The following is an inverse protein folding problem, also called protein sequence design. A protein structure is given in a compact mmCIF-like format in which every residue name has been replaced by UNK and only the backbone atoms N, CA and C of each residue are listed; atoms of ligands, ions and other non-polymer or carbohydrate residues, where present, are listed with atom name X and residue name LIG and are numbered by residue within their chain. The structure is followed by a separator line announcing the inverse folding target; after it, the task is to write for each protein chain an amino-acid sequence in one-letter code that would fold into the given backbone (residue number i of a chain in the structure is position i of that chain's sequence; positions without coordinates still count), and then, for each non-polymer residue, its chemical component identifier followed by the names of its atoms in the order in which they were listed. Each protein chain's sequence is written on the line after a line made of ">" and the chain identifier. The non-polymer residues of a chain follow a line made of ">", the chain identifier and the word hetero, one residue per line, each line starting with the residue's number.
data_IF_772219349086
#
_entry.id   IF_772219349086
#
_cell.length_a   1.000
_cell.length_b   1.000
_cell.length_c   1.000
_cell.angle_alpha   90.00
_cell.angle_beta   90.00
_cell.angle_gamma   90.00
#
_symmetry.space_group_name_H-M   'P 1'
#
loop_
_entity.id
_entity.type
_entity.pdbx_description
1 polymer ?
#
# COMPACT_ATOMS: atom_id res chain seq x y z
N UNK A 1 -26.43 -0.98 -14.86
CA UNK A 1 -25.30 -0.72 -15.63
C UNK A 1 -24.11 -0.83 -15.16
N UNK A 2 -23.06 -1.46 -14.36
CA UNK A 2 -21.91 -1.07 -13.45
C UNK A 2 -21.22 -0.19 -14.63
N UNK A 3 -20.94 0.98 -13.46
CA UNK A 3 -19.90 2.28 -13.68
C UNK A 3 -18.81 2.00 -14.10
N UNK A 4 -18.08 2.23 -15.16
CA UNK A 4 -16.59 2.09 -14.80
C UNK A 4 -16.27 2.92 -14.06
N UNK A 5 -15.10 3.03 -13.53
CA UNK A 5 -14.55 4.43 -12.68
C UNK A 5 -13.22 3.87 -12.80
N UNK A 6 -12.43 4.70 -12.33
CA UNK A 6 -10.92 4.80 -11.86
C UNK A 6 -10.83 4.01 -10.40
N UNK A 7 -9.48 2.73 -10.44
CA UNK A 7 -9.45 2.43 -9.08
C UNK A 7 -9.00 3.10 -8.33
N UNK A 8 -9.15 2.81 -6.84
CA UNK A 8 -8.52 4.04 -6.00
C UNK A 8 -6.84 3.37 -5.22
N UNK A 9 -6.61 2.50 -6.59
CA UNK A 9 -5.58 1.96 -5.78
C UNK A 9 -4.26 2.46 -6.64
N UNK A 10 -4.50 3.56 -7.31
CA UNK A 10 -3.56 3.79 -8.54
C UNK A 10 -2.27 4.71 -8.16
N UNK A 11 -1.14 4.44 -8.38
CA UNK A 11 -0.44 5.45 -7.79
C UNK A 11 0.35 5.96 -9.17
N UNK A 12 0.17 7.16 -10.16
CA UNK A 12 0.66 7.39 -11.12
C UNK A 12 2.19 8.21 -10.44
N UNK A 13 3.35 8.33 -11.59
CA UNK A 13 4.86 8.78 -10.88
C UNK A 13 4.90 9.59 -12.24
N UNK A 14 5.31 10.79 -11.75
CA UNK A 14 6.47 11.54 -13.00
C UNK A 14 7.46 11.22 -13.53
N UNK A 15 7.62 10.93 -14.65
CA UNK A 15 9.09 10.88 -15.12
C UNK A 15 9.88 11.73 -15.42
N UNK A 16 11.24 11.96 -14.87
CA UNK A 16 11.78 13.23 -14.69
C UNK A 16 12.76 13.36 -16.31
N UNK A 17 12.92 11.84 -16.64
CA UNK A 17 13.89 12.03 -17.75
C UNK A 17 12.92 11.78 -19.11
N UNK A 18 11.73 11.81 -19.13
CA UNK A 18 11.11 11.26 -20.34
C UNK A 18 9.60 12.43 -19.89
N UNK A 19 9.38 13.44 -21.03
CA UNK A 19 8.99 14.90 -20.76
C UNK A 19 7.64 14.43 -21.13
N UNK A 20 6.60 14.63 -20.17
CA UNK A 20 4.89 14.05 -20.78
C UNK A 20 4.41 13.17 -20.25
N UNK A 21 5.28 11.93 -19.80
CA UNK A 21 5.09 10.56 -19.11
C UNK A 21 5.25 10.74 -17.92
N UNK A 22 4.61 9.11 -17.34
CA UNK A 22 3.97 8.52 -16.06
C UNK A 22 4.52 7.52 -15.97
N UNK A 23 4.53 7.01 -15.27
CA UNK A 23 4.33 5.44 -14.62
C UNK A 23 3.53 5.32 -13.49
N UNK A 24 2.38 4.63 -14.30
CA UNK A 24 1.41 3.98 -13.54
C UNK A 24 1.37 2.42 -12.88
N UNK A 25 1.51 2.67 -11.40
CA UNK A 25 1.14 1.26 -10.59
C UNK A 25 0.01 1.36 -10.29
N UNK A 26 -0.09 0.34 -9.75
CA UNK A 26 -1.30 -0.31 -9.55
C UNK A 26 -1.39 -1.06 -8.16
N UNK A 27 -1.88 -0.69 -7.17
CA UNK A 27 -1.20 -1.08 -5.73
C UNK A 27 -1.49 -2.69 -5.31
N UNK A 28 -2.63 -3.25 -5.60
CA UNK A 28 -3.10 -4.55 -5.81
C UNK A 28 -2.47 -5.62 -6.90
N UNK A 29 -2.71 -4.99 -8.04
CA UNK A 29 -2.53 -6.10 -8.80
C UNK A 29 -0.89 -6.21 -9.52
N UNK A 30 0.11 -5.38 -8.82
CA UNK A 30 1.14 -4.93 -9.54
C UNK A 30 1.61 -4.68 -10.45
N UNK A 31 0.26 -4.20 -11.53
CA UNK A 31 0.36 -4.04 -13.26
C UNK A 31 1.50 -2.39 -12.95
N UNK A 32 2.47 -2.21 -13.94
CA UNK A 32 3.36 -1.04 -14.09
C UNK A 32 3.02 -0.45 -15.59
N UNK A 33 2.94 0.47 -15.93
CA UNK A 33 2.86 1.23 -17.17
C UNK A 33 3.73 2.16 -17.09
N UNK A 34 4.07 2.90 -18.47
CA UNK A 34 4.56 3.78 -19.01
C UNK A 34 3.36 4.46 -19.83
N UNK A 35 2.48 5.70 -19.36
CA UNK A 35 1.57 6.22 -20.16
C UNK A 35 1.69 7.55 -20.24
N UNK A 36 1.01 8.72 -21.37
CA UNK A 36 1.18 9.61 -21.09
C UNK A 36 0.26 10.58 -20.16
N UNK A 37 0.96 11.94 -20.14
CA UNK A 37 0.46 12.62 -19.33
C UNK A 37 -1.73 12.80 -19.34
N UNK A 38 -1.75 13.05 -20.83
CA UNK A 38 -3.24 13.13 -21.19
C UNK A 38 -4.23 11.70 -20.63
N UNK A 39 -3.33 10.49 -20.29
CA UNK A 39 -3.75 9.21 -19.73
C UNK A 39 -4.52 9.58 -18.26
N UNK A 40 -2.82 9.65 -17.29
CA UNK A 40 -3.51 10.64 -16.33
C UNK A 40 -4.66 11.09 -16.02
N UNK A 41 -4.28 12.94 -16.88
CA UNK A 41 -5.29 13.18 -16.65
C UNK A 41 -6.90 12.93 -16.62
N UNK A 42 -7.10 12.02 -17.76
CA UNK A 42 -8.23 11.53 -18.00
C UNK A 42 -8.44 10.73 -16.76
N UNK A 43 -7.82 9.55 -16.52
CA UNK A 43 -7.90 9.14 -15.01
C UNK A 43 -8.31 10.00 -13.83
N UNK A 44 -7.28 10.91 -13.69
CA UNK A 44 -7.72 11.85 -12.13
C UNK A 44 -9.02 12.25 -12.18
N UNK A 45 -9.20 12.66 -13.42
CA UNK A 45 -10.63 13.78 -13.80
C UNK A 45 -12.04 12.25 -14.03
N UNK A 46 -11.73 11.37 -14.03
CA UNK A 46 -12.77 10.44 -14.24
C UNK A 46 -13.29 10.28 -15.35
N UNK A 47 -12.81 11.06 -16.76
CA UNK A 47 -12.98 11.21 -17.98
C UNK A 47 -12.80 9.79 -18.80
N UNK A 48 -13.29 8.73 -18.40
CA UNK A 48 -12.73 7.23 -19.19
C UNK A 48 -13.57 7.20 -20.21
N UNK A 49 -14.71 8.10 -20.56
CA UNK A 49 -15.23 8.24 -22.38
C UNK A 49 -14.13 8.91 -23.33
N UNK A 50 -13.30 9.50 -22.99
CA UNK A 50 -11.94 10.32 -23.92
C UNK A 50 -10.80 9.15 -24.38
N UNK A 51 -10.90 8.20 -23.74
CA UNK A 51 -9.82 7.02 -24.08
C UNK A 51 -9.94 6.36 -25.32
N UNK A 52 -9.09 5.81 -25.96
CA UNK A 52 -9.58 4.76 -27.20
C UNK A 52 -9.89 3.33 -26.59
N UNK A 53 -10.91 2.80 -27.15
CA UNK A 53 -11.27 1.71 -26.92
C UNK A 53 -10.06 0.35 -26.41
N UNK A 54 -9.40 0.78 -27.46
CA UNK A 54 -7.80 -0.42 -27.15
C UNK A 54 -6.79 -0.06 -25.95
N UNK A 55 -6.90 1.69 -25.00
CA UNK A 55 -6.48 1.92 -24.26
C UNK A 55 -7.44 1.48 -23.20
N UNK A 56 -8.63 1.63 -23.39
CA UNK A 56 -9.73 1.29 -22.51
C UNK A 56 -9.49 0.01 -22.08
N UNK A 57 -9.55 -1.05 -22.77
CA UNK A 57 -9.23 -2.39 -22.53
C UNK A 57 -8.05 -2.87 -22.07
N UNK A 58 -6.80 -2.24 -22.30
CA UNK A 58 -5.99 -1.94 -21.63
C UNK A 58 -5.78 -1.69 -20.49
N UNK A 59 -6.30 -0.68 -19.61
CA UNK A 59 -6.53 -0.21 -18.33
C UNK A 59 -7.40 -0.70 -17.80
N UNK A 60 -8.69 -1.41 -18.20
CA UNK A 60 -9.59 -2.49 -17.32
C UNK A 60 -8.98 -3.64 -17.19
N UNK A 61 -8.22 -4.44 -17.94
CA UNK A 61 -7.57 -5.63 -17.82
C UNK A 61 -6.39 -5.62 -16.91
N UNK A 62 -5.61 -4.43 -16.56
CA UNK A 62 -4.55 -4.19 -16.10
C UNK A 62 -4.97 -3.64 -14.18
N UNK A 63 -6.05 -3.09 -14.20
CA UNK A 63 -6.83 -3.01 -12.98
C UNK A 63 -6.93 -1.95 -12.88
N UNK A 64 -6.59 -0.89 -13.58
CA UNK A 64 -6.75 0.56 -13.75
C UNK A 64 -7.94 1.30 -13.82
N UNK A 65 -8.91 0.52 -14.36
CA UNK A 65 -10.11 0.92 -14.31
C UNK A 65 -11.02 -0.04 -14.16
N UNK A 66 -12.57 -0.12 -13.34
CA UNK A 66 -12.50 -1.42 -12.91
C UNK A 66 -14.12 -0.58 -12.11
N UNK A 67 -15.03 -1.96 -12.53
CA UNK A 67 -16.65 -1.93 -11.96
C UNK A 67 -16.77 -1.84 -10.71
N UNK A 68 -15.66 -2.23 -9.79
CA UNK A 68 -16.12 -2.39 -8.42
C UNK A 68 -16.23 -0.96 -7.46
N UNK A 69 -16.79 -1.27 -6.79
CA UNK A 69 -17.23 -0.19 -5.74
C UNK A 69 -15.61 0.43 -5.32
N UNK A 70 -15.37 1.33 -4.21
CA UNK A 70 -14.26 1.73 -3.40
C UNK A 70 -14.31 0.56 -2.21
N UNK A 71 -15.54 0.29 -1.89
CA UNK A 71 -15.82 -0.40 -0.79
C UNK A 71 -15.46 -1.92 -1.24
N UNK A 72 -15.72 -2.58 -2.52
CA UNK A 72 -15.41 -3.81 -2.87
C UNK A 72 -13.60 -3.93 -3.09
N UNK A 73 -13.25 -2.62 -3.30
CA UNK A 73 -11.86 -2.68 -3.71
C UNK A 73 -11.27 -3.21 -2.25
N UNK A 74 -11.16 -2.36 -1.16
CA UNK A 74 -11.05 -2.27 0.16
C UNK A 74 -11.26 -3.98 -0.01
N UNK A 75 -12.15 -4.14 0.37
CA UNK A 75 -12.59 -5.62 1.08
C UNK A 75 -11.80 -6.61 0.09
N UNK A 76 -11.62 -6.58 -1.22
CA UNK A 76 -10.30 -7.35 -1.87
C UNK A 76 -9.18 -7.39 -1.33
N UNK A 77 -8.79 -6.34 -1.29
CA UNK A 77 -7.28 -5.74 -0.65
C UNK A 77 -7.25 -6.69 0.75
N UNK A 78 -8.30 -6.42 1.47
CA UNK A 78 -8.62 -7.20 3.37
C UNK A 78 -8.26 -8.63 2.75
N UNK A 79 -9.23 -9.20 1.75
CA UNK A 79 -8.88 -10.79 1.55
C UNK A 79 -7.41 -11.11 1.42
N UNK A 80 -6.81 -10.54 0.66
CA UNK A 80 -5.44 -10.23 -0.38
C UNK A 80 -4.41 -10.49 1.11
N UNK A 81 -4.63 -9.45 1.96
CA UNK A 81 -3.72 -9.17 3.16
C UNK A 81 -3.61 -10.21 3.98
N UNK A 82 -5.07 -10.84 4.26
CA UNK A 82 -5.34 -11.72 5.39
C UNK A 82 -4.74 -13.13 4.78
N UNK A 83 -4.74 -13.70 3.26
CA UNK A 83 -4.67 -14.39 2.87
C UNK A 83 -2.74 -14.12 2.48
N UNK A 84 -2.02 -13.45 2.63
CA UNK A 84 -0.90 -13.77 2.81
C UNK A 84 -0.02 -13.58 4.37
N UNK A 85 -0.72 -12.63 5.37
CA UNK A 85 -0.41 -12.76 6.40
C UNK A 85 -0.51 -14.34 7.23
N UNK A 86 -1.59 -15.34 6.56
CA UNK A 86 -1.86 -16.65 6.91
C UNK A 86 -0.54 -17.26 6.04
N UNK A 87 -0.11 -17.34 5.08
CA UNK A 87 0.89 -17.59 4.48
C UNK A 87 1.78 -17.45 5.74
N UNK A 88 2.27 -16.05 5.99
CA UNK A 88 3.45 -15.67 6.02
C UNK A 88 3.91 -16.57 7.86
N UNK A 89 2.49 -16.18 8.92
CA UNK A 89 2.47 -16.97 10.20
C UNK A 89 2.98 -18.45 9.97
N UNK A 90 1.83 -19.40 8.86
CA UNK A 90 2.42 -20.63 8.76
C UNK A 90 3.90 -21.18 8.43
N UNK A 91 5.03 -20.47 7.44
CA UNK A 91 5.91 -20.99 6.80
C UNK A 91 7.02 -19.77 7.35
N UNK A 92 6.64 -19.00 7.88
CA UNK A 92 8.02 -17.88 8.67
C UNK A 92 7.81 -17.63 10.10
N UNK A 93 8.93 -18.23 10.56
CA UNK A 93 9.09 -17.98 12.13
C UNK A 93 10.13 -17.93 12.26
N UNK A 94 10.16 -16.25 12.34
CA UNK A 94 11.25 -15.26 12.98
C UNK A 94 11.96 -15.12 14.05
N UNK A 95 13.01 -15.53 14.89
CA UNK A 95 13.19 -15.04 16.46
C UNK A 95 14.11 -14.21 16.70
N UNK A 96 14.03 -13.03 16.98
CA UNK A 96 15.16 -11.97 17.23
C UNK A 96 15.62 -11.69 18.85
N UNK A 97 16.83 -11.88 18.71
CA UNK A 97 17.33 -12.39 20.40
C UNK A 97 17.85 -10.24 20.65
N UNK A 98 17.69 -9.75 21.18
CA UNK A 98 18.08 -8.25 21.68
C UNK A 98 18.88 -9.04 22.83
N UNK A 99 20.22 -9.08 22.49
CA UNK A 99 21.41 -8.90 23.52
C UNK A 99 21.42 -8.00 24.60
N UNK A 100 21.14 -6.75 24.19
CA UNK A 100 21.27 -5.73 25.28
C UNK A 100 20.85 -4.74 24.50
N UNK A 101 19.76 -3.87 25.63
CA UNK A 101 18.83 -2.69 24.99
C UNK A 101 19.99 -1.36 25.70
N UNK A 102 21.07 -1.58 25.78
CA UNK A 102 22.43 -0.58 25.99
C UNK A 102 22.85 0.11 25.15
N UNK A 103 21.87 0.47 24.57
CA UNK A 103 22.42 1.33 23.28
C UNK A 103 22.78 2.70 23.44
N UNK A 104 23.79 3.28 22.78
CA UNK A 104 24.75 4.51 23.03
C UNK A 104 23.93 5.74 22.63
N UNK A 105 23.35 5.66 21.21
CA UNK A 105 22.88 6.36 20.54
C UNK A 105 21.38 6.86 21.47
N UNK A 106 20.56 7.95 21.16
CA UNK A 106 19.37 8.49 21.57
C UNK A 106 18.50 9.42 20.26
N UNK A 107 18.42 8.41 19.23
CA UNK A 107 17.49 8.38 18.13
C UNK A 107 16.03 8.75 18.94
N UNK A 108 15.65 9.68 18.06
CA UNK A 108 14.38 10.74 18.70
C UNK A 108 13.14 10.13 18.23
N UNK A 109 13.62 8.54 16.87
CA UNK A 109 12.40 7.97 16.71
C UNK A 109 12.78 6.53 17.22
N UNK A 110 13.36 6.24 17.89
CA UNK A 110 14.08 4.64 18.57
C UNK A 110 12.62 4.55 20.01
N UNK A 111 11.73 3.44 19.21
CA UNK A 111 10.88 2.57 19.96
C UNK A 111 11.34 2.46 21.27
N UNK A 112 12.76 1.75 21.45
CA UNK A 112 13.69 1.03 22.83
C UNK A 112 14.26 2.00 23.34
N UNK A 113 13.61 3.40 23.22
CA UNK A 113 14.51 4.41 24.13
C UNK A 113 14.35 4.28 25.59
N UNK A 114 15.33 4.18 26.31
CA UNK A 114 15.44 3.97 27.88
C UNK A 114 14.38 4.38 28.97
N UNK A 115 13.92 5.90 28.39
CA UNK A 115 12.51 6.16 28.69
C UNK A 115 11.11 5.31 29.02
N UNK A 116 10.59 4.49 27.65
CA UNK A 116 9.58 4.01 27.24
C UNK A 116 10.23 2.58 28.14
N UNK A 117 11.43 2.01 28.10
CA UNK A 117 11.81 0.80 28.55
C UNK A 117 11.43 0.98 30.41
N UNK A 118 11.82 1.64 31.06
CA UNK A 118 11.39 2.09 32.32
C UNK A 118 10.06 1.98 32.79
N UNK A 119 9.34 2.75 31.65
CA UNK A 119 7.73 2.73 32.08
C UNK A 119 7.03 1.31 31.85
N UNK A 120 7.07 0.66 30.93
CA UNK A 120 6.58 -0.60 30.70
C UNK A 120 7.08 -1.55 32.09
N UNK A 121 8.30 -1.88 32.43
CA UNK A 121 8.40 -2.19 33.83
C UNK A 121 7.69 -1.79 35.09
N UNK A 122 7.50 -0.34 35.44
CA UNK A 122 6.45 -0.04 36.41
C UNK A 122 5.38 -0.55 36.08
N UNK A 123 4.35 -0.39 34.71
CA UNK A 123 3.40 -0.77 34.38
C UNK A 123 3.23 -2.44 34.82
N UNK A 124 4.11 -3.36 34.62
CA UNK A 124 3.91 -4.81 34.24
C UNK A 124 4.20 -5.13 35.89
N UNK A 125 5.19 -4.47 36.77
CA UNK A 125 4.87 -4.80 38.19
C UNK A 125 3.34 -4.13 39.22
N UNK A 126 2.80 -3.10 38.21
CA UNK A 126 1.39 -2.57 39.12
C UNK A 126 0.25 -3.76 38.74
N UNK A 127 1.00 -4.31 37.45
CA UNK A 127 -0.71 -5.42 36.93
C UNK A 127 -0.27 -6.58 37.77
N UNK A 128 1.13 -7.20 38.09
CA UNK A 128 1.21 -8.42 39.00
C UNK A 128 1.14 -8.46 40.67
N UNK A 129 0.80 -6.77 41.11
CA UNK A 129 0.50 -6.69 42.43
C UNK A 129 -0.83 -6.86 42.81
N UNK A 130 -2.02 -7.00 41.94
CA UNK A 130 -3.30 -7.36 42.24
C UNK A 130 -3.54 -9.07 42.55
#
# INVERSE_FOLDING_TARGET
>A
METLRTSSYIIPVKLESEEGKYMLIHGYTGAMDIVSESVVLCLKYNEIKKLSDLTLQALQRRGYITNKTKEEEIEYVERVAQALHKRDEILHKSFTWVVTYNCNFRCPYCFEKKENIRIRHIALYLQNLK
#
